data_IF_897268561977
#
_entry.id   IF_897268561977
#
_cell.length_a   1.000
_cell.length_b   1.000
_cell.length_c   1.000
_cell.angle_alpha   90.00
_cell.angle_beta   90.00
_cell.angle_gamma   90.00
#
_symmetry.space_group_name_H-M   'P 1'
#
loop_
_entity.id
_entity.type
_entity.pdbx_description
1 polymer ?
#
# COMPACT_ATOMS: atom_id res chain seq x y z
N UNK A 1 -63.20 -15.89 -25.17
CA UNK A 1 -62.08 -16.56 -24.64
C UNK A 1 -60.74 -15.86 -24.36
N UNK A 2 -60.47 -15.07 -25.90
CA UNK A 2 -59.33 -14.06 -25.91
C UNK A 2 -59.23 -12.81 -24.95
N UNK A 3 -60.20 -12.44 -24.69
CA UNK A 3 -60.01 -11.24 -23.44
C UNK A 3 -59.84 -11.57 -22.62
N UNK A 4 -59.93 -12.71 -21.91
CA UNK A 4 -59.87 -13.13 -20.77
C UNK A 4 -58.53 -13.70 -20.54
N UNK A 5 -57.94 -14.07 -21.68
CA UNK A 5 -56.40 -14.39 -22.06
C UNK A 5 -55.54 -12.68 -21.15
N UNK A 6 -56.05 -12.43 -22.28
CA UNK A 6 -55.34 -10.58 -22.28
C UNK A 6 -55.37 -9.85 -20.92
N UNK A 7 -56.60 -10.41 -20.34
CA UNK A 7 -56.56 -9.54 -18.88
C UNK A 7 -55.65 -10.10 -18.07
N UNK A 8 -55.77 -11.73 -18.00
CA UNK A 8 -54.89 -12.66 -16.84
C UNK A 8 -52.95 -12.16 -17.27
N UNK A 9 -52.48 -11.83 -18.46
CA UNK A 9 -51.38 -11.51 -19.25
C UNK A 9 -51.40 -9.90 -18.61
N UNK A 10 -52.31 -8.69 -18.40
CA UNK A 10 -51.94 -7.29 -17.80
C UNK A 10 -52.01 -7.53 -16.64
N UNK A 11 -52.68 -8.08 -16.39
CA UNK A 11 -52.30 -8.76 -14.48
C UNK A 11 -51.17 -9.45 -13.79
N UNK A 12 -50.68 -10.29 -14.87
CA UNK A 12 -49.24 -10.70 -14.68
C UNK A 12 -48.33 -9.12 -15.12
N UNK A 13 -48.33 -8.46 -15.66
CA UNK A 13 -47.47 -7.40 -16.30
C UNK A 13 -47.47 -6.68 -14.97
N UNK A 14 -48.27 -6.17 -14.54
CA UNK A 14 -48.99 -5.24 -14.03
C UNK A 14 -48.11 -5.65 -12.17
N UNK A 15 -48.05 -7.27 -11.75
CA UNK A 15 -47.61 -8.02 -10.83
C UNK A 15 -46.08 -7.68 -10.88
N UNK A 16 -45.49 -7.75 -11.88
CA UNK A 16 -44.30 -8.00 -12.48
C UNK A 16 -43.68 -6.41 -12.62
N UNK A 17 -44.51 -5.59 -12.99
CA UNK A 17 -44.05 -3.99 -12.44
C UNK A 17 -44.01 -3.67 -11.57
N UNK A 18 -44.97 -4.22 -11.03
CA UNK A 18 -44.92 -3.55 -9.44
C UNK A 18 -44.31 -4.12 -8.39
N UNK A 19 -43.58 -5.59 -8.90
CA UNK A 19 -42.37 -5.84 -8.20
C UNK A 19 -41.13 -5.27 -8.45
N UNK A 20 -41.33 -4.98 -9.63
CA UNK A 20 -39.36 -4.74 -10.17
C UNK A 20 -39.21 -3.16 -9.62
N UNK A 21 -41.04 -2.28 -9.69
CA UNK A 21 -40.47 -1.25 -9.15
C UNK A 21 -40.41 -0.98 -7.26
N UNK A 22 -40.83 -2.21 -7.06
CA UNK A 22 -40.72 -1.76 -5.64
C UNK A 22 -39.47 -2.31 -5.28
N UNK A 23 -38.61 -3.23 -5.97
CA UNK A 23 -37.03 -4.00 -5.89
C UNK A 23 -36.27 -2.64 -6.25
N UNK A 24 -36.27 -1.84 -7.72
CA UNK A 24 -35.74 -1.21 -8.04
C UNK A 24 -35.63 0.46 -7.25
N UNK A 25 -36.48 1.11 -6.33
CA UNK A 25 -36.76 1.93 -5.42
C UNK A 25 -36.00 1.61 -4.45
N UNK A 26 -36.15 0.36 -3.39
CA UNK A 26 -35.00 -0.72 -2.26
C UNK A 26 -33.80 -0.19 -3.00
N UNK A 27 -33.21 -0.73 -4.53
CA UNK A 27 -32.06 -0.42 -4.69
C UNK A 27 -31.32 0.20 -4.79
N UNK A 28 -32.05 1.67 -5.46
CA UNK A 28 -32.06 3.08 -5.30
C UNK A 28 -31.46 3.57 -3.66
N UNK A 29 -32.52 3.23 -3.06
CA UNK A 29 -32.17 3.59 -1.72
C UNK A 29 -31.14 3.33 -0.81
N UNK A 30 -30.70 2.14 -0.72
CA UNK A 30 -29.72 1.36 -0.83
C UNK A 30 -28.44 1.82 -1.28
N UNK A 31 -28.34 2.48 -2.46
CA UNK A 31 -27.33 3.10 -2.82
C UNK A 31 -26.88 4.53 -2.43
N UNK A 32 -28.27 5.22 -2.71
CA UNK A 32 -28.28 6.75 -1.97
C UNK A 32 -27.84 6.54 -0.16
N UNK A 33 -28.34 5.38 0.41
CA UNK A 33 -27.41 5.44 2.25
C UNK A 33 -26.28 4.89 1.84
N UNK A 34 -25.80 4.16 1.25
CA UNK A 34 -24.60 3.81 0.80
C UNK A 34 -23.26 4.95 0.64
N UNK A 35 -24.18 5.87 -0.75
CA UNK A 35 -23.33 7.20 -1.01
C UNK A 35 -23.24 8.11 0.07
N UNK A 36 -24.08 8.58 0.90
CA UNK A 36 -24.58 9.37 2.44
C UNK A 36 -23.08 8.89 3.23
N UNK A 37 -22.95 7.86 3.06
CA UNK A 37 -22.36 7.15 4.47
C UNK A 37 -20.84 7.46 4.06
N UNK A 38 -20.90 7.25 2.58
CA UNK A 38 -19.30 7.45 1.84
C UNK A 38 -19.25 9.32 1.89
N UNK A 39 -19.87 9.80 2.00
CA UNK A 39 -19.70 10.94 2.29
C UNK A 39 -19.60 12.11 3.56
N UNK A 40 -20.46 10.98 4.37
CA UNK A 40 -19.88 11.50 5.82
C UNK A 40 -18.60 10.80 5.92
N UNK A 41 -18.08 9.89 5.85
CA UNK A 41 -16.91 9.35 6.25
C UNK A 41 -16.18 10.21 5.45
N UNK A 42 -16.35 11.14 3.95
CA UNK A 42 -15.24 11.37 3.83
C UNK A 42 -15.00 12.96 4.40
N UNK A 43 -16.22 13.97 4.97
CA UNK A 43 -16.26 14.82 5.62
C UNK A 43 -15.66 14.69 6.96
N UNK A 44 -15.79 13.74 7.59
CA UNK A 44 -15.14 13.34 9.02
C UNK A 44 -13.55 13.26 8.64
N UNK A 45 -13.29 12.55 7.44
CA UNK A 45 -11.55 12.26 7.42
C UNK A 45 -10.90 13.29 6.93
N UNK A 46 -11.67 14.58 5.66
CA UNK A 46 -11.59 15.99 5.53
C UNK A 46 -11.39 16.64 6.61
N UNK A 47 -12.46 16.91 7.47
CA UNK A 47 -12.15 17.75 8.59
C UNK A 47 -11.02 17.04 9.59
N UNK A 48 -10.72 16.15 9.79
CA UNK A 48 -9.44 15.80 11.16
C UNK A 48 -8.26 16.18 10.42
N UNK A 49 -8.14 16.09 8.94
CA UNK A 49 -6.53 16.19 7.77
C UNK A 49 -7.00 17.89 8.02
N UNK A 50 -7.79 18.54 7.98
CA UNK A 50 -7.69 20.17 8.27
C UNK A 50 -7.64 20.42 9.35
N UNK A 51 -7.18 19.80 10.39
CA UNK A 51 -7.13 20.16 11.77
C UNK A 51 -6.46 19.12 12.10
N UNK A 52 -5.29 18.94 11.39
CA UNK A 52 -3.91 17.95 11.57
C UNK A 52 -2.83 19.10 11.61
N UNK A 53 -1.74 18.96 12.98
CA UNK A 53 -0.87 20.07 13.11
C UNK A 53 0.12 19.06 13.25
N UNK A 54 1.11 18.81 12.40
CA UNK A 54 2.56 18.00 12.54
C UNK A 54 3.10 18.69 13.59
N UNK A 55 3.51 19.80 13.68
CA UNK A 55 3.84 20.50 15.02
C UNK A 55 3.60 19.85 16.66
N UNK A 56 2.01 19.90 16.35
CA UNK A 56 0.89 19.55 17.73
C UNK A 56 1.18 17.79 17.89
N UNK A 57 1.00 17.10 17.02
CA UNK A 57 0.96 16.05 16.85
C UNK A 57 2.52 15.13 17.40
N UNK A 58 3.82 16.01 17.04
CA UNK A 58 5.22 15.85 17.40
C UNK A 58 5.35 16.29 18.87
N UNK A 59 4.47 17.06 19.45
CA UNK A 59 4.71 17.40 20.84
C UNK A 59 3.62 16.45 21.61
N UNK A 60 2.48 16.21 21.38
CA UNK A 60 1.67 15.19 21.93
C UNK A 60 2.14 13.92 21.85
N UNK A 61 3.30 13.47 21.66
CA UNK A 61 3.89 12.44 21.04
C UNK A 61 2.86 10.92 21.28
N UNK A 62 1.82 11.48 20.49
CA UNK A 62 0.55 9.78 20.64
C UNK A 62 0.85 8.64 19.69
N UNK A 63 1.65 9.43 18.49
CA UNK A 63 2.08 8.37 17.65
C UNK A 63 3.62 7.64 17.49
N UNK A 64 3.68 6.41 17.02
CA UNK A 64 4.48 5.35 17.42
C UNK A 64 6.04 6.35 16.46
N UNK A 65 5.25 6.66 15.41
CA UNK A 65 6.18 7.57 14.26
C UNK A 65 7.48 8.91 15.01
N UNK A 66 6.95 9.27 15.78
CA UNK A 66 7.12 10.77 16.94
C UNK A 66 8.11 10.12 17.77
N UNK A 67 7.62 9.18 18.21
CA UNK A 67 8.29 8.78 19.67
C UNK A 67 9.54 7.71 19.26
N UNK A 68 9.42 6.75 17.93
CA UNK A 68 10.93 5.55 17.93
C UNK A 68 10.25 5.45 16.01
N UNK A 69 11.49 6.02 15.26
CA UNK A 69 11.29 5.59 13.94
C UNK A 69 11.29 4.52 13.62
N UNK A 70 12.07 3.51 14.17
CA UNK A 70 12.26 2.25 13.92
C UNK A 70 11.28 1.59 14.10
N UNK A 71 11.09 1.48 15.58
CA UNK A 71 9.63 0.63 15.93
C UNK A 71 8.67 0.96 15.36
N UNK A 72 8.40 2.50 14.25
CA UNK A 72 7.30 2.57 13.74
C UNK A 72 7.34 1.49 12.47
N UNK A 73 8.47 1.89 11.74
CA UNK A 73 8.86 1.29 10.80
C UNK A 73 8.75 -0.85 11.07
N UNK A 74 9.19 -0.84 12.08
CA UNK A 74 8.81 -2.88 12.18
C UNK A 74 7.16 -2.58 12.15
N UNK A 75 6.49 -2.06 13.11
CA UNK A 75 5.35 -2.29 13.39
C UNK A 75 4.47 -2.19 11.71
N UNK A 76 4.79 -1.26 11.13
CA UNK A 76 4.19 -1.15 9.34
C UNK A 76 4.70 -2.09 8.43
N UNK A 77 5.56 -2.76 9.02
CA UNK A 77 6.46 -3.79 8.02
C UNK A 77 4.98 -4.69 7.88
N UNK A 78 4.19 -5.22 8.95
CA UNK A 78 3.23 -6.20 9.57
C UNK A 78 1.98 -5.82 8.74
N UNK A 79 1.82 -4.07 8.63
CA UNK A 79 0.68 -3.83 7.63
C UNK A 79 1.08 -4.20 6.35
N UNK A 80 2.22 -4.01 5.47
CA UNK A 80 2.91 -4.06 4.48
C UNK A 80 2.66 -5.60 4.35
N UNK A 81 2.85 -6.08 5.19
CA UNK A 81 2.67 -8.01 4.89
C UNK A 81 1.54 -8.35 4.84
N UNK A 82 0.98 -7.97 5.15
CA UNK A 82 -0.88 -7.93 5.36
C UNK A 82 -1.69 -7.61 4.19
N UNK A 83 -1.33 -6.49 3.92
CA UNK A 83 -1.62 -5.90 1.93
C UNK A 83 -1.00 -6.66 1.41
N UNK A 84 0.17 -6.66 1.25
CA UNK A 84 0.69 -7.82 0.12
C UNK A 84 0.21 -8.87 0.19
N UNK A 85 -0.28 -9.88 1.01
CA UNK A 85 -0.36 -11.28 1.35
C UNK A 85 -2.12 -10.93 0.38
N UNK A 86 -2.82 -10.04 1.18
CA UNK A 86 -3.90 -9.58 0.56
C UNK A 86 -4.18 -9.80 -0.89
N UNK A 87 -3.44 -9.09 -1.56
CA UNK A 87 -3.37 -8.45 -2.83
C UNK A 87 -2.78 -10.05 -3.59
N UNK A 88 -1.80 -10.48 -3.30
CA UNK A 88 -0.98 -11.84 -3.82
C UNK A 88 -2.45 -13.18 -4.30
N UNK A 89 -3.03 -13.02 -2.59
CA UNK A 89 -4.27 -14.12 -2.67
C UNK A 89 -5.44 -13.54 -3.69
N UNK A 90 -5.51 -12.30 -4.03
CA UNK A 90 -6.23 -11.98 -5.25
C UNK A 90 -5.71 -11.90 -6.42
N UNK A 91 -4.76 -11.49 -6.82
CA UNK A 91 -3.98 -12.56 -7.79
C UNK A 91 -4.00 -14.17 -7.41
N UNK A 92 -3.67 -14.50 -7.02
CA UNK A 92 -3.62 -16.10 -7.28
C UNK A 92 -5.15 -16.43 -7.61
N UNK A 93 -6.44 -16.13 -7.19
CA UNK A 93 -7.87 -16.18 -7.12
C UNK A 93 -8.04 -15.76 -9.00
N UNK A 94 -7.65 -14.61 -9.25
CA UNK A 94 -7.39 -14.67 -10.48
C UNK A 94 -7.18 -15.04 -11.94
N UNK A 95 -5.62 -15.66 -11.32
CA UNK A 95 -5.49 -16.78 -11.62
C UNK A 95 -5.81 -18.20 -11.94
N UNK A 96 -6.43 -18.55 -10.87
CA UNK A 96 -7.03 -20.15 -10.54
C UNK A 96 -8.32 -19.69 -11.44
N UNK A 97 -9.00 -18.71 -11.51
CA UNK A 97 -10.44 -18.60 -12.21
C UNK A 97 -10.16 -18.29 -13.87
N UNK A 98 -8.85 -17.92 -13.66
CA UNK A 98 -8.27 -17.94 -15.70
C UNK A 98 -7.94 -19.72 -15.76
N UNK A 99 -7.21 -20.15 -14.70
CA UNK A 99 -7.07 -21.66 -15.22
C UNK A 99 -8.00 -22.77 -15.67
N UNK A 100 -9.56 -22.55 -14.39
CA UNK A 100 -10.41 -23.23 -14.54
C UNK A 100 -10.63 -22.74 -15.98
N UNK A 101 -11.11 -21.46 -16.37
CA UNK A 101 -11.58 -20.90 -17.69
C UNK A 101 -11.02 -22.07 -18.76
N UNK A 102 -9.64 -21.85 -18.84
CA UNK A 102 -9.06 -21.97 -19.87
C UNK A 102 -8.71 -23.95 -20.09
N UNK A 103 -8.98 -24.63 -18.71
CA UNK A 103 -9.55 -25.74 -18.89
C UNK A 103 -10.99 -26.33 -19.30
N UNK A 104 -12.06 -25.61 -18.98
CA UNK A 104 -13.24 -25.68 -20.03
C UNK A 104 -13.43 -25.24 -21.35
N UNK A 105 -12.21 -23.90 -21.52
CA UNK A 105 -12.56 -23.87 -23.21
C UNK A 105 -11.82 -25.34 -24.01
N UNK A 106 -11.20 -25.62 -23.44
CA UNK A 106 -10.70 -27.20 -24.01
C UNK A 106 -11.68 -28.17 -24.72
N UNK A 107 -13.20 -27.55 -24.17
CA UNK A 107 -14.29 -28.83 -25.15
C UNK A 107 -14.82 -27.68 -26.16
N UNK A 108 -14.31 -26.51 -26.39
CA UNK A 108 -15.03 -25.73 -27.40
C UNK A 108 -13.57 -24.87 -28.07
N UNK A 109 -13.67 -25.25 -29.09
CA UNK A 109 -12.50 -24.97 -30.19
C UNK A 109 -13.04 -23.04 -30.57
N UNK A 110 -12.45 -21.91 -30.48
CA UNK A 110 -12.77 -20.68 -30.86
C UNK A 110 -13.05 -19.60 -30.20
N UNK A 111 -12.63 -19.15 -28.64
CA UNK A 111 -12.28 -18.29 -28.36
C UNK A 111 -11.09 -17.77 -28.37
N UNK A 112 -9.85 -17.24 -28.27
CA UNK A 112 -8.44 -16.82 -27.35
C UNK A 112 -8.98 -16.00 -26.66
N UNK A 113 -8.66 -15.90 -25.21
CA UNK A 113 -9.17 -15.41 -24.18
C UNK A 113 -8.60 -14.39 -24.49
N UNK A 114 -8.35 -13.01 -24.77
CA UNK A 114 -7.81 -11.83 -24.26
C UNK A 114 -7.69 -11.59 -22.90
N UNK A 115 -6.74 -12.16 -22.07
CA UNK A 115 -6.73 -11.39 -20.68
C UNK A 115 -6.33 -10.00 -20.10
N UNK A 116 -7.22 -9.35 -20.10
CA UNK A 116 -7.32 -7.67 -19.99
C UNK A 116 -6.93 -7.91 -18.22
N UNK A 117 -5.87 -8.32 -18.08
CA UNK A 117 -5.15 -8.27 -16.82
C UNK A 117 -5.86 -5.98 -16.30
N UNK A 118 -6.72 -6.31 -15.22
CA UNK A 118 -7.58 -5.06 -15.16
C UNK A 118 -6.03 -4.02 -14.96
N UNK A 119 -6.67 -2.67 -15.72
CA UNK A 119 -6.02 -1.37 -15.37
C UNK A 119 -5.87 -0.89 -13.92
N UNK A 120 -7.18 -1.28 -13.33
CA UNK A 120 -6.91 -1.49 -11.48
C UNK A 120 -5.88 -2.38 -10.86
N UNK A 121 -5.90 -3.35 -11.67
CA UNK A 121 -4.54 -4.47 -10.95
C UNK A 121 -2.98 -3.51 -11.28
N UNK A 122 -3.12 -3.11 -12.40
CA UNK A 122 -1.64 -2.38 -12.88
C UNK A 122 -1.72 -1.53 -12.10
N UNK A 123 -2.49 -0.72 -12.00
CA UNK A 123 -2.52 0.98 -10.88
C UNK A 123 -2.10 0.44 -9.68
N UNK A 124 -3.00 -0.51 -8.88
CA UNK A 124 -2.87 -1.21 -7.26
C UNK A 124 -1.40 -1.35 -7.77
N UNK A 125 -0.54 -2.33 -8.87
CA UNK A 125 0.61 -2.33 -8.83
C UNK A 125 2.05 -1.80 -8.85
N UNK A 126 1.39 -0.57 -9.29
CA UNK A 126 2.46 0.61 -10.01
C UNK A 126 2.17 1.37 -8.44
N UNK A 127 0.99 1.56 -7.89
CA UNK A 127 1.22 2.10 -6.39
C UNK A 127 2.17 1.48 -5.33
N UNK A 128 2.18 0.28 -5.34
CA UNK A 128 2.70 -0.23 -4.18
C UNK A 128 4.41 -0.24 -4.65
N UNK A 129 5.08 -0.41 -6.00
CA UNK A 129 6.28 -0.12 -6.53
C UNK A 129 7.11 1.19 -5.76
N UNK A 130 5.99 2.80 -6.44
CA UNK A 130 6.43 3.64 -5.70
C UNK A 130 6.50 3.71 -4.25
N UNK A 131 6.09 2.65 -3.18
CA UNK A 131 6.39 2.74 -2.09
C UNK A 131 7.64 2.07 -1.56
N UNK A 132 8.50 1.48 -2.10
CA UNK A 132 9.53 0.59 -2.13
C UNK A 132 10.41 1.21 -2.19
N UNK A 133 10.53 2.97 -2.79
CA UNK A 133 11.74 3.79 -2.83
C UNK A 133 12.06 5.10 -1.93
N UNK A 134 11.16 4.76 -0.82
CA UNK A 134 11.07 5.48 0.13
C UNK A 134 11.41 4.75 1.71
N UNK A 135 12.02 4.02 1.63
CA UNK A 135 12.72 3.47 2.31
C UNK A 135 13.65 2.66 2.80
N UNK A 136 15.06 2.91 3.17
CA UNK A 136 15.99 2.22 3.76
C UNK A 136 17.60 3.37 4.08
N UNK A 137 17.28 4.19 5.31
CA UNK A 137 18.54 5.10 5.33
C UNK A 137 18.90 3.84 6.57
N UNK A 138 19.14 2.73 6.05
CA UNK A 138 20.53 1.91 7.14
C UNK A 138 21.47 3.09 6.53
N UNK A 139 21.77 4.13 7.72
CA UNK A 139 22.87 5.06 7.18
C UNK A 139 24.17 4.56 7.38
N UNK A 140 24.45 3.11 8.31
CA UNK A 140 25.06 2.10 8.22
C UNK A 140 25.70 1.79 7.40
N UNK A 141 25.02 1.18 6.31
CA UNK A 141 24.87 0.46 4.92
C UNK A 141 25.94 1.44 3.61
N UNK A 142 25.31 2.86 3.92
CA UNK A 142 25.85 3.85 3.11
C UNK A 142 27.15 4.51 4.00
N UNK A 143 27.45 4.64 4.83
CA UNK A 143 28.35 4.92 5.67
C UNK A 143 29.71 4.68 5.34
N UNK A 144 29.53 3.20 5.64
CA UNK A 144 30.62 1.52 5.55
C UNK A 144 31.39 1.97 4.01
N UNK A 145 30.69 1.98 3.24
CA UNK A 145 31.57 2.07 2.05
C UNK A 145 32.14 3.91 1.74
N UNK A 146 31.35 4.64 2.19
CA UNK A 146 31.99 5.80 1.98
C UNK A 146 33.26 5.87 2.78
N UNK A 147 33.57 5.56 4.26
CA UNK A 147 34.62 5.31 5.36
C UNK A 147 35.45 4.49 4.65
N UNK A 148 34.95 3.33 4.09
CA UNK A 148 36.29 2.63 3.52
C UNK A 148 37.08 2.51 2.62
N UNK A 149 36.31 3.41 1.57
CA UNK A 149 36.84 4.24 0.19
C UNK A 149 37.37 5.67 0.71
N UNK A 150 36.75 6.16 1.63
CA UNK A 150 37.86 7.25 1.95
C UNK A 150 39.79 7.10 2.93
N UNK A 151 39.64 5.99 3.95
CA UNK A 151 40.65 5.23 3.89
C UNK A 151 41.21 4.58 2.84
N UNK A 152 40.83 4.12 2.22
CA UNK A 152 41.88 3.26 1.37
C UNK A 152 42.06 4.61 0.16
N UNK A 153 41.38 5.90 0.12
CA UNK A 153 41.89 6.61 -0.74
C UNK A 153 43.57 7.40 0.02
N UNK A 154 43.12 7.52 1.21
CA UNK A 154 44.34 8.41 1.64
C UNK A 154 45.70 7.67 2.43
N UNK A 155 45.42 6.33 2.96
CA UNK A 155 46.14 4.99 3.06
C UNK A 155 46.40 4.15 2.23
N UNK A 156 45.99 4.00 1.28
CA UNK A 156 46.40 2.89 0.11
C UNK A 156 46.00 1.89 0.58
N UNK A 157 45.49 1.42 2.13
CA UNK A 157 44.67 0.33 2.86
C UNK A 157 43.78 0.32 3.62
N UNK A 158 42.74 -0.95 3.19
CA UNK A 158 42.06 -1.29 4.34
C UNK A 158 42.24 -1.59 5.57
N UNK A 159 41.77 -0.22 6.49
CA UNK A 159 42.06 0.34 7.64
C UNK A 159 41.12 -0.58 8.16
N UNK A 160 40.40 -1.52 8.64
CA UNK A 160 38.87 -2.07 9.27
C UNK A 160 38.59 -0.91 10.50
N UNK A 161 39.80 -1.07 11.63
CA UNK A 161 39.46 -0.52 12.87
C UNK A 161 39.32 0.68 12.61
N UNK A 162 39.96 1.84 12.33
CA UNK A 162 40.15 3.17 11.58
C UNK A 162 38.88 2.87 10.88
N UNK A 163 37.79 2.39 10.26
CA UNK A 163 36.64 2.52 9.33
C UNK A 163 35.92 2.13 10.52
N UNK A 164 35.87 1.20 11.42
CA UNK A 164 35.13 1.22 12.74
C UNK A 164 34.77 2.49 13.63
N UNK A 165 36.17 2.90 13.84
CA UNK A 165 36.39 3.91 14.65
C UNK A 165 35.29 5.22 13.64
N UNK A 166 35.49 5.23 12.92
CA UNK A 166 34.96 6.50 11.76
C UNK A 166 33.34 6.35 11.92
N UNK A 167 32.48 4.94 11.80
CA UNK A 167 31.46 4.60 11.83
C UNK A 167 30.75 4.94 13.30
N UNK A 168 31.45 5.04 14.35
CA UNK A 168 30.94 4.46 15.48
C UNK A 168 30.97 6.24 15.94
N UNK A 169 32.27 7.18 15.01
CA UNK A 169 32.00 8.83 15.51
C UNK A 169 30.60 8.91 15.12
N UNK A 170 30.61 8.89 13.83
CA UNK A 170 29.67 9.51 12.99
C UNK A 170 28.10 9.15 13.81
N UNK A 171 27.89 7.93 14.28
CA UNK A 171 26.70 7.13 14.57
C UNK A 171 26.62 7.80 15.83
N UNK A 172 27.74 8.16 17.20
CA UNK A 172 27.75 9.14 17.95
C UNK A 172 26.82 10.88 17.76
N UNK A 173 27.43 10.91 16.82
CA UNK A 173 27.06 12.68 16.12
C UNK A 173 27.93 13.07 16.87
N UNK A 174 29.87 12.99 17.48
CA UNK A 174 30.25 13.49 17.95
C UNK A 174 30.75 14.83 17.01
N UNK A 175 31.53 15.72 17.87
CA UNK A 175 32.41 17.11 17.20
C UNK A 175 33.20 16.41 16.36
N UNK A 176 33.66 17.04 14.65
CA UNK A 176 34.57 17.24 14.40
C UNK A 176 35.92 17.05 14.43
N UNK A 177 36.19 17.53 15.73
CA UNK A 177 37.25 18.56 16.58
C UNK A 177 37.83 17.08 17.12
N UNK A 178 36.87 16.28 17.64
CA UNK A 178 37.12 14.82 18.70
C UNK A 178 37.22 13.83 17.26
N UNK A 179 36.79 13.78 15.95
CA UNK A 179 37.48 12.76 15.31
C UNK A 179 38.52 13.19 14.76
N UNK A 180 38.89 14.14 14.55
CA UNK A 180 40.71 14.69 14.11
C UNK A 180 41.73 14.46 15.44
N UNK A 181 41.00 14.36 16.74
CA UNK A 181 41.86 13.83 17.94
C UNK A 181 42.10 12.79 18.03
N UNK A 182 40.93 11.79 17.81
CA UNK A 182 40.67 9.95 18.14
C UNK A 182 41.72 9.68 16.87
N UNK A 183 41.66 10.28 15.72
CA UNK A 183 42.34 9.71 14.63
C UNK A 183 43.64 9.56 14.40
N UNK A 184 44.31 11.20 15.43
CA UNK A 184 45.66 10.99 15.25
C UNK A 184 46.41 10.49 16.50
N UNK A 185 45.51 9.32 17.18
CA UNK A 185 45.72 9.19 18.25
C UNK A 185 45.46 7.46 17.84
N UNK A 186 45.46 7.10 16.81
CA UNK A 186 44.68 5.99 16.04
C UNK A 186 46.19 5.30 14.93
N UNK A 187 46.20 6.31 14.76
CA UNK A 187 47.55 6.55 13.15
C UNK A 187 48.98 6.63 14.54
#
# INVERSE_FOLDING_TARGET
>A
MEMAFKERERRWQHREETMMATNREREAERDLDAREKQIRRSGNNGEKVSGMGDDIEADSGQEEYYKDRSRWGFHRQQFRAHTREAMEAELNNEKEILTLSTIGASQNNSVKPELTLNLASKCRAALMALAEDEEFDDEELKLQPFVSKRIVEYLGVQEDELVSFGIDHLRNKKSAEDLTKGMMMVC
#
